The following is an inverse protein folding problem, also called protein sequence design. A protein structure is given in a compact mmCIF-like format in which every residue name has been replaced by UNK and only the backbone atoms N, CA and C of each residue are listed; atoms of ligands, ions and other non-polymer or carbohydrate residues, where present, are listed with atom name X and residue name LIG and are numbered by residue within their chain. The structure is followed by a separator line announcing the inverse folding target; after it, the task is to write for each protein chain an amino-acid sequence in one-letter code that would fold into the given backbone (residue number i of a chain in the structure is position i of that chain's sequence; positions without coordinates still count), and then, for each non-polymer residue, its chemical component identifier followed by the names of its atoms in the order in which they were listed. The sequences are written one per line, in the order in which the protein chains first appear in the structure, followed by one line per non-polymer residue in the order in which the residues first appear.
data_IF_316317811553
#
_entry.id   IF_316317811553
#
_cell.length_a   1.000
_cell.length_b   1.000
_cell.length_c   1.000
_cell.angle_alpha   90.00
_cell.angle_beta   90.00
_cell.angle_gamma   90.00
#
_symmetry.space_group_name_H-M   'P 1'
#
loop_
_entity.id
_entity.type
_entity.pdbx_description
1 polymer ?
#
# COMPACT_ATOMS: atom_id res chain seq x y z
N UNK A 1 9.29 7.44 -6.17
CA UNK A 1 7.98 8.08 -6.88
C UNK A 1 7.88 7.68 -7.97
N UNK A 2 6.63 7.27 -7.73
CA UNK A 2 6.05 6.70 -9.35
C UNK A 2 5.67 7.84 -10.29
N UNK A 3 6.01 7.65 -11.17
CA UNK A 3 5.69 8.86 -11.89
C UNK A 3 4.18 8.53 -12.50
N UNK A 4 3.22 9.23 -12.57
CA UNK A 4 1.73 9.44 -12.70
C UNK A 4 1.99 8.35 -14.35
N UNK A 5 2.26 8.84 -15.33
CA UNK A 5 2.15 8.36 -16.10
C UNK A 5 2.52 7.28 -16.63
N UNK A 6 3.15 6.35 -15.91
CA UNK A 6 3.57 5.02 -15.71
C UNK A 6 2.25 3.87 -15.57
N UNK A 7 1.23 4.23 -14.95
CA UNK A 7 0.10 4.08 -14.56
C UNK A 7 -1.10 3.86 -15.73
N UNK A 8 -0.31 4.48 -16.63
CA UNK A 8 -1.95 4.57 -17.59
C UNK A 8 -1.45 3.97 -18.92
N UNK A 9 -0.58 3.11 -18.49
CA UNK A 9 0.05 2.22 -19.75
C UNK A 9 -0.04 0.14 -18.98
N UNK A 10 -0.51 0.61 -17.73
CA UNK A 10 -0.28 -0.53 -16.73
C UNK A 10 -2.10 -1.24 -17.10
N UNK A 11 -2.62 -2.03 -17.59
CA UNK A 11 -3.91 -2.29 -16.88
C UNK A 11 -4.94 -2.45 -15.56
N UNK A 12 -6.01 -1.68 -15.73
CA UNK A 12 -6.60 -1.73 -14.50
C UNK A 12 -6.32 -2.73 -13.29
N UNK A 13 -6.50 -4.22 -13.70
CA UNK A 13 -5.74 -5.27 -12.34
C UNK A 13 -5.09 -5.20 -12.19
N UNK A 14 -3.87 -4.77 -12.90
CA UNK A 14 -2.96 -5.02 -12.83
C UNK A 14 -2.57 -3.69 -11.61
N UNK A 15 -2.92 -2.66 -11.92
CA UNK A 15 -2.74 -0.79 -10.95
C UNK A 15 -2.93 -1.26 -10.04
N UNK A 16 -3.74 -2.00 -9.44
CA UNK A 16 -3.95 -2.27 -7.83
C UNK A 16 -3.19 -2.96 -6.91
N UNK A 17 -2.58 -4.16 -8.01
CA UNK A 17 -1.96 -4.82 -7.52
C UNK A 17 -0.64 -4.54 -7.17
N UNK A 18 0.10 -3.52 -8.06
CA UNK A 18 1.17 -3.04 -8.31
C UNK A 18 1.50 -2.01 -7.24
N UNK A 19 0.25 -1.04 -7.02
CA UNK A 19 -0.08 -0.27 -5.91
C UNK A 19 -0.05 -1.19 -4.44
N UNK A 20 -0.70 -1.79 -3.90
CA UNK A 20 -0.36 -2.06 -3.28
C UNK A 20 1.13 -2.87 -2.88
N UNK A 21 1.70 -3.17 -4.28
CA UNK A 21 2.84 -3.92 -3.93
C UNK A 21 3.58 -2.86 -3.07
N UNK A 22 4.01 -1.76 -3.87
CA UNK A 22 4.78 -0.31 -3.51
C UNK A 22 4.76 0.12 -2.08
N UNK A 23 3.11 -0.20 -1.76
CA UNK A 23 2.58 0.71 -0.30
C UNK A 23 3.19 -0.60 0.91
N UNK A 24 3.49 -2.10 0.35
CA UNK A 24 4.05 -3.01 1.46
C UNK A 24 5.28 -2.99 1.59
N UNK A 25 6.16 -2.38 0.40
CA UNK A 25 7.63 -2.02 0.41
C UNK A 25 8.15 -0.71 0.87
N UNK A 26 7.10 0.17 0.96
CA UNK A 26 7.52 1.19 1.07
C UNK A 26 7.25 1.46 3.14
N UNK A 27 6.05 0.96 3.14
CA UNK A 27 6.37 0.49 4.61
C UNK A 27 7.35 -0.23 5.24
N UNK A 28 8.04 -1.33 4.63
CA UNK A 28 9.02 -1.99 5.21
C UNK A 28 10.11 -1.52 5.10
N UNK A 29 10.32 -0.32 4.64
CA UNK A 29 11.39 0.41 4.34
C UNK A 29 11.39 1.76 5.69
N UNK A 30 10.55 1.48 5.68
CA UNK A 30 10.29 2.42 6.91
C UNK A 30 10.47 1.72 8.27
N UNK A 31 9.86 1.03 8.60
CA UNK A 31 9.46 0.18 9.56
C UNK A 31 10.17 -1.51 9.82
N UNK A 32 11.09 -1.76 8.78
CA UNK A 32 11.47 -2.99 8.78
C UNK A 32 10.42 -4.64 8.96
N UNK A 33 9.05 -3.76 8.64
CA UNK A 33 8.21 -5.27 8.80
C UNK A 33 7.49 -5.14 7.83
N UNK A 34 6.85 -6.15 7.30
CA UNK A 34 6.05 -6.11 6.78
C UNK A 34 4.95 -7.08 6.91
N UNK A 35 3.31 -6.41 6.21
CA UNK A 35 2.33 -7.20 6.59
C UNK A 35 2.48 -9.17 6.56
N UNK A 36 1.41 -9.63 7.18
CA UNK A 36 1.59 -11.07 6.94
C UNK A 36 0.07 -11.51 6.12
N UNK A 37 -0.44 -12.43 6.40
CA UNK A 37 -1.34 -13.01 5.51
C UNK A 37 -2.81 -12.64 6.48
N UNK A 38 -2.66 -12.10 7.53
CA UNK A 38 -3.90 -11.45 8.15
C UNK A 38 -3.82 -9.74 8.45
N UNK A 39 -3.14 -9.42 7.92
CA UNK A 39 -3.02 -8.09 8.11
C UNK A 39 -2.36 -7.38 7.08
N UNK A 40 -2.59 -6.08 6.71
CA UNK A 40 -2.77 -4.88 5.76
C UNK A 40 -2.04 -3.55 5.63
N UNK A 41 -1.69 -3.19 5.06
CA UNK A 41 -1.69 -1.20 5.18
C UNK A 41 -2.85 -0.63 4.90
N UNK A 42 -2.79 0.54 5.38
CA UNK A 42 -4.00 1.45 5.37
C UNK A 42 -3.07 2.66 4.73
N UNK A 43 -3.74 3.78 4.16
CA UNK A 43 -3.84 5.05 3.83
C UNK A 43 -4.58 5.68 5.13
N UNK A 44 -3.85 6.72 6.12
CA UNK A 44 -5.11 6.95 7.38
C UNK A 44 -5.99 8.27 6.53
N UNK A 45 -5.52 8.87 5.75
CA UNK A 45 -5.83 9.80 4.99
C UNK A 45 -6.93 9.92 3.87
N UNK A 46 -7.01 8.49 3.54
CA UNK A 46 -8.00 7.84 2.29
C UNK A 46 -6.88 7.83 1.23
N UNK A 47 -6.11 8.72 0.66
CA UNK A 47 -5.00 9.32 -0.58
C UNK A 47 -3.72 8.00 -0.23
N UNK A 48 -3.92 6.89 -1.36
CA UNK A 48 -3.14 5.53 -1.53
C UNK A 48 -2.30 6.40 -2.23
N UNK A 49 -1.93 7.80 -2.68
CA UNK A 49 -0.79 8.21 -3.48
C UNK A 49 0.03 8.65 -1.97
N UNK A 50 -0.68 9.18 -1.07
CA UNK A 50 0.79 9.60 -0.22
C UNK A 50 0.90 8.77 0.69
N UNK A 51 2.74 8.08 1.00
CA UNK A 51 3.19 7.37 1.06
C UNK A 51 4.21 7.74 2.41
N UNK A 52 4.17 9.36 2.71
CA UNK A 52 4.49 9.45 4.04
C UNK A 52 4.57 7.95 5.13
N UNK A 53 5.04 8.38 5.97
CA UNK A 53 5.88 7.12 6.98
C UNK A 53 4.20 7.31 7.87
N UNK A 54 3.94 8.51 8.73
CA UNK A 54 2.87 9.01 9.45
C UNK A 54 1.16 8.10 8.86
N UNK A 55 1.12 8.85 7.69
CA UNK A 55 -0.16 8.13 6.48
C UNK A 55 -0.28 6.53 6.27
N UNK A 56 1.11 6.10 6.63
CA UNK A 56 0.62 4.55 6.38
C UNK A 56 0.85 3.39 7.68
N UNK A 57 0.06 2.57 8.23
CA UNK A 57 -0.53 1.79 9.28
C UNK A 57 -0.54 0.66 8.95
N UNK A 58 0.20 -0.14 9.65
CA UNK A 58 -0.10 -1.40 9.74
C UNK A 58 -1.39 -1.99 10.78
N UNK A 59 -2.44 -2.78 9.83
CA UNK A 59 -3.57 -3.20 10.83
C UNK A 59 -3.99 -4.89 10.56
N UNK A 60 -4.39 -5.14 11.20
CA UNK A 60 -5.05 -6.62 11.29
C UNK A 60 -6.62 -6.23 10.41
N UNK A 61 -6.50 -7.65 9.64
CA UNK A 61 -7.76 -7.53 8.62
C UNK A 61 -8.86 -8.69 9.46
N UNK A 62 -9.39 -8.46 10.76
CA UNK A 62 -10.26 -8.72 11.11
C UNK A 62 -11.30 -9.24 10.74
N UNK A 63 -10.74 -10.24 9.90
CA UNK A 63 -12.63 -11.12 9.60
C UNK A 63 -13.34 -11.53 10.00
N UNK A 64 -14.13 -10.36 10.67
CA UNK A 64 -15.74 -10.83 11.25
C UNK A 64 -16.42 -12.01 10.55
N UNK A 65 -16.70 -13.41 10.55
CA UNK A 65 -17.44 -13.71 9.88
C UNK A 65 -18.78 -14.44 10.75
#
# INVERSE_FOLDING_TARGET
MINPNYLKYIPDAKKDELHTNLIIDVYYFYHGIKPDANQKIICMNNNIFDLNKENLKLVNIDIFL
#
